data_IF_930695708255
#
_entry.id   IF_930695708255
#
_cell.length_a   1.000
_cell.length_b   1.000
_cell.length_c   1.000
_cell.angle_alpha   90.00
_cell.angle_beta   90.00
_cell.angle_gamma   90.00
#
_symmetry.space_group_name_H-M   'P 1'
#
loop_
_entity.id
_entity.type
_entity.pdbx_description
1 polymer ?
#
# COMPACT_ATOMS: atom_id res chain seq x y z
N UNK A 1 27.60 -10.63 -11.64
CA UNK A 1 26.03 -9.91 -11.92
C UNK A 1 25.41 -9.55 -10.36
N UNK A 2 25.50 -8.42 -10.27
CA UNK A 2 24.47 -7.87 -8.98
C UNK A 2 23.02 -7.94 -10.13
N UNK A 3 22.19 -8.71 -9.20
CA UNK A 3 21.14 -8.66 -10.19
C UNK A 3 20.17 -6.97 -8.90
N UNK A 4 20.45 -6.32 -8.88
CA UNK A 4 19.57 -5.23 -8.23
C UNK A 4 17.94 -5.09 -8.19
N UNK A 5 17.56 -5.83 -6.92
CA UNK A 5 16.21 -5.09 -7.12
C UNK A 5 16.08 -4.04 -6.73
N UNK A 6 15.75 -3.28 -8.30
CA UNK A 6 14.92 -2.06 -8.13
C UNK A 6 13.41 -1.95 -8.03
N UNK A 7 13.14 -1.99 -6.70
CA UNK A 7 12.25 -1.58 -6.39
C UNK A 7 10.92 -0.75 -7.03
N UNK A 8 11.69 0.33 -7.84
CA UNK A 8 10.86 0.91 -9.05
C UNK A 8 10.04 0.17 -9.86
N UNK A 9 10.20 -1.13 -10.25
CA UNK A 9 9.28 -2.05 -11.12
C UNK A 9 7.90 -2.20 -10.48
N UNK A 10 7.74 -1.73 -9.27
CA UNK A 10 6.60 -1.92 -8.84
C UNK A 10 5.78 -1.28 -9.21
N UNK A 11 6.20 0.43 -9.01
CA UNK A 11 5.51 1.70 -9.31
C UNK A 11 5.21 1.56 -11.07
N UNK A 12 6.26 1.29 -11.97
CA UNK A 12 6.67 1.24 -12.87
C UNK A 12 5.18 -0.04 -13.31
N UNK A 13 4.97 -0.95 -12.89
CA UNK A 13 4.25 -1.94 -12.47
C UNK A 13 2.73 -1.29 -12.39
N UNK A 14 1.90 -0.26 -11.60
CA UNK A 14 1.03 0.08 -11.14
C UNK A 14 0.71 1.37 -12.22
N UNK A 15 1.33 2.02 -12.77
CA UNK A 15 1.16 3.00 -13.85
C UNK A 15 0.86 2.50 -14.89
N UNK A 16 1.27 1.20 -15.35
CA UNK A 16 1.04 0.12 -16.55
C UNK A 16 -0.40 0.21 -16.34
N UNK A 17 -0.74 -0.33 -15.11
CA UNK A 17 -2.37 -1.18 -14.62
C UNK A 17 -2.93 0.06 -14.84
N UNK A 18 -2.61 0.80 -14.29
CA UNK A 18 -3.05 2.63 -14.63
C UNK A 18 -3.75 2.48 -15.91
N UNK A 19 -3.04 2.43 -16.76
CA UNK A 19 -2.83 2.71 -18.10
C UNK A 19 -3.99 2.09 -19.18
N UNK A 20 -3.15 0.43 -18.64
CA UNK A 20 -3.96 -0.53 -18.89
C UNK A 20 -5.60 -0.64 -19.18
N UNK A 21 -6.10 -0.53 -17.51
CA UNK A 21 -7.24 -0.44 -17.31
C UNK A 21 -8.23 0.67 -17.14
N UNK A 22 -7.63 1.51 -16.91
CA UNK A 22 -8.25 3.01 -16.54
C UNK A 22 -8.72 3.07 -14.84
N UNK A 23 -7.78 2.41 -14.56
CA UNK A 23 -8.55 2.35 -13.13
C UNK A 23 -7.71 2.87 -12.30
N UNK A 24 -7.59 2.68 -11.14
CA UNK A 24 -6.63 3.43 -9.80
C UNK A 24 -6.22 1.75 -9.43
N UNK A 25 -5.18 1.22 -9.04
CA UNK A 25 -4.99 0.25 -8.25
C UNK A 25 -5.24 -0.42 -7.02
N UNK A 26 -5.99 0.52 -6.53
CA UNK A 26 -6.79 0.04 -5.60
C UNK A 26 -8.39 -0.61 -5.90
N UNK A 27 -8.91 0.00 -7.30
CA UNK A 27 -9.67 -0.51 -7.95
C UNK A 27 -9.33 -1.94 -8.24
N UNK A 28 -8.49 -1.66 -9.44
CA UNK A 28 -8.06 -2.93 -10.10
C UNK A 28 -7.89 -3.96 -8.89
N UNK A 29 -6.88 -4.10 -8.23
CA UNK A 29 -6.59 -5.43 -7.16
C UNK A 29 -8.14 -5.30 -6.36
N UNK A 30 -8.69 -4.94 -5.56
CA UNK A 30 -10.36 -4.97 -5.05
C UNK A 30 -10.93 -6.23 -5.90
N UNK A 31 -11.47 -5.39 -7.39
CA UNK A 31 -12.17 -6.33 -8.30
C UNK A 31 -11.29 -7.85 -8.46
N UNK A 32 -9.92 -7.44 -9.14
CA UNK A 32 -9.58 -9.15 -9.97
C UNK A 32 -8.59 -9.88 -8.99
N UNK A 33 -8.07 -9.27 -7.39
CA UNK A 33 -7.40 -9.91 -6.50
C UNK A 33 -8.22 -10.40 -4.77
N UNK A 34 -8.44 -9.37 -4.61
CA UNK A 34 -9.09 -9.46 -3.40
C UNK A 34 -10.88 -9.54 -3.24
N UNK A 35 -11.39 -9.64 -3.56
CA UNK A 35 -13.07 -9.63 -4.21
C UNK A 35 -13.13 -11.51 -4.79
N UNK A 36 -12.46 -11.77 -5.58
CA UNK A 36 -12.37 -13.42 -5.62
C UNK A 36 -11.58 -14.60 -4.06
N UNK A 37 -11.10 -13.75 -3.76
CA UNK A 37 -10.08 -14.25 -2.76
C UNK A 37 -11.16 -14.27 -1.23
N UNK A 38 -12.20 -13.63 -1.70
CA UNK A 38 -12.59 -13.12 -0.11
C UNK A 38 -12.34 -12.38 0.58
N UNK A 39 -11.25 -11.65 0.29
CA UNK A 39 -10.41 -10.51 0.88
C UNK A 39 -10.69 -8.87 1.19
N UNK A 40 -11.81 -8.75 2.24
CA UNK A 40 -12.73 -7.44 2.04
C UNK A 40 -12.20 -6.14 2.92
N UNK A 41 -11.30 -7.05 3.09
CA UNK A 41 -10.51 -6.11 4.48
C UNK A 41 -8.78 -5.40 4.05
N UNK A 42 -8.36 -5.92 2.61
CA UNK A 42 -7.18 -5.72 2.20
C UNK A 42 -7.96 -4.94 0.99
N UNK A 43 -6.41 -3.59 1.01
CA UNK A 43 -6.73 -2.54 -0.08
C UNK A 43 -5.07 -1.78 -0.54
N UNK A 44 -5.52 -1.47 -1.44
CA UNK A 44 -4.07 -0.44 -1.30
C UNK A 44 -4.55 1.42 -0.82
N UNK A 45 -4.12 1.70 0.32
CA UNK A 45 -4.69 2.68 0.52
C UNK A 45 -3.68 3.69 -0.34
N UNK A 46 -4.05 4.59 -0.95
CA UNK A 46 -4.01 5.25 -1.57
C UNK A 46 -4.22 7.01 -1.30
N UNK A 47 -5.35 7.48 -0.09
CA UNK A 47 -5.85 8.72 0.03
C UNK A 47 -5.09 8.58 1.08
N UNK A 48 -4.49 9.51 1.87
CA UNK A 48 -3.86 9.33 2.73
C UNK A 48 -4.92 10.40 3.96
N UNK A 49 -5.79 10.83 3.40
CA UNK A 49 -6.96 11.38 4.12
C UNK A 49 -8.04 10.48 4.45
N UNK A 50 -8.09 9.60 3.81
CA UNK A 50 -9.15 8.44 4.11
C UNK A 50 -8.94 7.99 5.29
N UNK A 51 -10.38 8.03 6.09
CA UNK A 51 -10.51 6.92 7.66
C UNK A 51 -10.79 5.80 7.25
N UNK A 52 -9.26 5.05 7.75
CA UNK A 52 -9.19 3.66 7.65
C UNK A 52 -10.07 2.46 8.96
N UNK A 53 -10.88 2.30 8.70
CA UNK A 53 -11.48 1.57 10.31
C UNK A 53 -10.20 0.81 10.40
N UNK A 54 -10.35 0.74 11.95
CA UNK A 54 -9.44 -0.22 12.76
C UNK A 54 -8.02 -0.77 12.34
N UNK A 55 -7.47 0.42 11.76
CA UNK A 55 -6.30 0.92 11.40
C UNK A 55 -5.47 1.11 12.54
N UNK A 56 -4.32 0.00 12.60
CA UNK A 56 -3.21 0.09 13.94
C UNK A 56 -2.04 1.46 13.93
N UNK A 57 -1.66 1.94 14.59
CA UNK A 57 -0.91 2.72 14.66
C UNK A 57 0.31 2.50 14.60
N UNK A 58 1.54 2.59 13.68
CA UNK A 58 2.68 2.35 13.42
C UNK A 58 3.78 2.91 14.10
N UNK A 59 4.59 2.57 15.09
CA UNK A 59 5.77 3.03 15.49
C UNK A 59 7.31 2.57 14.65
N UNK A 60 8.24 3.66 15.07
CA UNK A 60 9.36 3.63 14.75
C UNK A 60 10.35 3.77 16.41
N UNK A 61 11.53 2.94 16.24
CA UNK A 61 12.30 3.16 17.41
C UNK A 61 12.94 4.70 17.36
N UNK A 62 13.04 5.07 18.41
CA UNK A 62 13.28 6.48 18.44
C UNK A 62 14.78 6.28 18.95
N UNK A 63 15.46 5.32 19.59
CA UNK A 63 16.60 5.34 20.82
C UNK A 63 16.68 4.70 21.92
N UNK A 64 17.59 4.50 22.52
CA UNK A 64 17.09 4.34 24.05
C UNK A 64 15.81 3.59 24.86
N UNK A 65 15.40 2.58 23.99
CA UNK A 65 14.04 1.66 24.40
C UNK A 65 12.66 2.74 23.83
N UNK A 66 12.59 3.70 23.63
CA UNK A 66 11.60 4.74 23.10
C UNK A 66 11.18 4.40 21.72
N UNK A 67 10.04 4.72 21.96
CA UNK A 67 9.01 4.54 20.40
C UNK A 67 8.76 5.67 20.15
N UNK A 68 8.60 6.27 18.79
CA UNK A 68 7.36 7.58 18.31
C UNK A 68 6.62 7.00 17.08
N UNK A 69 5.50 7.43 17.41
CA UNK A 69 4.99 7.53 15.97
C UNK A 69 5.07 7.20 14.84
N UNK A 70 4.67 6.96 14.14
CA UNK A 70 5.05 6.86 12.60
C UNK A 70 3.84 7.31 11.64
N UNK A 71 4.18 8.68 11.53
CA UNK A 71 3.09 9.61 10.56
C UNK A 71 3.56 9.39 9.07
N UNK A 72 2.94 8.93 8.30
CA UNK A 72 2.56 8.26 7.04
C UNK A 72 3.21 9.58 6.01
N UNK A 73 4.39 9.14 5.47
CA UNK A 73 4.83 10.22 4.53
C UNK A 73 4.79 10.08 2.77
N UNK A 74 4.34 8.53 2.61
CA UNK A 74 4.32 8.35 1.03
C UNK A 74 2.67 7.77 1.02
N UNK A 75 2.54 8.01 -0.27
CA UNK A 75 1.18 8.46 -0.81
C UNK A 75 0.48 6.61 -0.72
N UNK A 76 1.11 5.46 -1.66
CA UNK A 76 0.56 4.18 -1.84
C UNK A 76 1.32 3.48 -0.77
N UNK A 77 0.43 2.84 -0.07
CA UNK A 77 0.86 1.40 0.46
C UNK A 77 0.15 0.90 1.07
N UNK A 78 0.30 -0.81 0.89
CA UNK A 78 -0.52 -1.53 0.55
C UNK A 78 -1.41 -1.98 2.53
N UNK A 79 -2.83 -1.87 2.43
CA UNK A 79 -3.22 -1.55 3.66
C UNK A 79 -3.86 -3.26 4.22
N UNK A 80 -3.80 -4.05 5.35
CA UNK A 80 -4.64 -4.92 5.57
C UNK A 80 -4.95 -4.81 6.82
N UNK A 81 -6.47 -4.44 6.87
CA UNK A 81 -7.09 -3.74 8.08
C UNK A 81 -7.94 -4.86 8.86
#
# INVERSE_FOLDING_TARGET
MKGSIQHPNYVLMAEIVRRASGKSLREFAAENIFRPLGMNSTHFDDDRTAVVKKRVVSYVPAGNGQFKQFVKTIEVVMAIC
#
